data_IF_565575471962
#
_entry.id   IF_565575471962
#
_cell.length_a   1.000
_cell.length_b   1.000
_cell.length_c   1.000
_cell.angle_alpha   90.00
_cell.angle_beta   90.00
_cell.angle_gamma   90.00
#
_symmetry.space_group_name_H-M   'P 1'
#
loop_
_entity.id
_entity.type
_entity.pdbx_description
1 polymer ?
#
# COMPACT_ATOMS: atom_id res chain seq x y z
N UNK A 1 -20.86 13.03 -14.74
CA UNK A 1 -20.73 12.94 -13.36
C UNK A 1 -19.74 12.86 -12.61
N UNK A 2 -19.57 12.86 -11.28
CA UNK A 2 -17.93 12.36 -10.60
C UNK A 2 -18.80 11.70 -9.32
N UNK A 3 -17.25 11.29 -8.30
CA UNK A 3 -17.85 10.55 -7.07
C UNK A 3 -16.61 10.66 -6.47
N UNK A 4 -16.84 11.29 -4.98
CA UNK A 4 -15.96 11.29 -3.87
C UNK A 4 -16.11 10.55 -3.37
N UNK A 5 -14.73 9.74 -2.09
CA UNK A 5 -15.24 8.97 -1.54
C UNK A 5 -14.21 9.52 0.08
N UNK A 6 -14.15 8.73 0.93
CA UNK A 6 -13.49 8.84 2.44
C UNK A 6 -12.81 7.21 2.91
N UNK A 7 -11.61 7.95 3.56
CA UNK A 7 -11.31 6.66 3.97
C UNK A 7 -10.90 7.01 5.30
N UNK A 8 -10.58 5.55 6.23
CA UNK A 8 -10.03 5.61 7.62
C UNK A 8 -8.43 5.79 7.32
N UNK A 9 -7.34 5.66 8.45
CA UNK A 9 -6.21 5.95 8.15
C UNK A 9 -5.56 4.55 7.98
N UNK A 10 -6.39 3.41 8.80
CA UNK A 10 -6.05 2.05 8.37
C UNK A 10 -6.22 1.57 7.17
N UNK A 11 -7.49 2.10 6.24
CA UNK A 11 -7.64 1.85 4.78
C UNK A 11 -6.49 2.54 3.83
N UNK A 12 -5.59 3.67 4.40
CA UNK A 12 -4.76 4.70 3.44
C UNK A 12 -3.43 3.63 4.09
N UNK A 13 -3.10 3.43 4.97
CA UNK A 13 -2.21 2.31 5.40
C UNK A 13 -1.97 0.96 4.54
N UNK A 14 -3.29 0.61 4.06
CA UNK A 14 -3.67 -1.04 3.41
C UNK A 14 -2.99 -0.50 1.81
N UNK A 15 -3.99 0.87 1.72
CA UNK A 15 -3.31 1.54 0.19
C UNK A 15 -2.57 1.38 -0.51
N UNK A 16 -1.25 2.04 0.61
CA UNK A 16 0.37 2.31 0.49
C UNK A 16 0.75 0.55 0.39
N UNK A 17 0.40 0.16 1.13
CA UNK A 17 1.15 -1.41 0.96
C UNK A 17 0.21 -2.57 0.20
N UNK A 18 -0.49 -2.15 -0.41
CA UNK A 18 -1.09 -2.76 -1.66
C UNK A 18 -0.38 -2.45 -3.06
N UNK A 19 0.04 -0.59 -3.14
CA UNK A 19 0.70 -0.40 -4.33
C UNK A 19 1.91 -0.82 -4.43
N UNK A 20 2.56 -0.51 -2.61
CA UNK A 20 4.25 -1.17 -3.20
C UNK A 20 4.40 -2.64 -3.01
N UNK A 21 3.57 -3.62 -2.63
CA UNK A 21 3.33 -4.97 -2.98
C UNK A 21 3.22 -5.56 -4.49
N UNK A 22 2.61 -4.45 -5.43
CA UNK A 22 1.92 -5.05 -6.45
C UNK A 22 2.28 -4.15 -7.36
N UNK A 23 3.01 -3.12 -7.13
CA UNK A 23 3.18 -2.47 -8.36
C UNK A 23 5.01 -1.79 -7.71
N UNK A 24 5.64 -2.20 -7.08
CA UNK A 24 7.00 -1.80 -6.49
C UNK A 24 6.86 -0.15 -6.15
N UNK A 25 5.99 0.31 -6.34
CA UNK A 25 5.70 1.75 -5.60
C UNK A 25 5.28 2.32 -4.17
N UNK A 26 6.54 2.69 -3.66
CA UNK A 26 6.38 3.08 -2.43
C UNK A 26 5.43 4.40 -2.36
N UNK A 27 4.39 5.42 -1.95
CA UNK A 27 4.09 6.17 -2.28
C UNK A 27 3.84 6.41 -0.08
N UNK A 28 3.48 7.71 -0.47
CA UNK A 28 3.39 8.78 0.53
C UNK A 28 1.92 8.52 1.09
N UNK A 29 1.23 8.93 1.92
CA UNK A 29 -0.54 9.20 2.28
C UNK A 29 -1.21 9.33 1.70
N UNK A 30 -0.83 10.74 0.76
CA UNK A 30 -1.79 10.54 -0.43
C UNK A 30 -1.92 9.73 -1.79
N UNK A 31 -0.86 9.30 -1.77
CA UNK A 31 -1.09 8.04 -2.75
C UNK A 31 -2.25 6.66 -1.77
N UNK A 32 -1.76 6.22 -0.78
CA UNK A 32 -2.10 5.39 -0.10
C UNK A 32 -3.80 5.97 -0.03
N UNK A 33 -4.60 6.97 0.10
CA UNK A 33 -5.73 7.26 -0.17
C UNK A 33 -6.48 7.05 -1.05
N UNK A 34 -5.54 7.95 -2.45
CA UNK A 34 -5.77 7.64 -3.54
C UNK A 34 -6.25 6.08 -4.61
N UNK A 35 -5.16 4.98 -3.72
CA UNK A 35 -5.58 3.91 -3.90
C UNK A 35 -6.81 3.35 -3.35
N UNK A 36 -6.55 3.65 -2.37
CA UNK A 36 -7.58 3.02 -1.07
C UNK A 36 -8.99 3.41 -1.71
N UNK A 37 -9.52 5.01 -2.22
CA UNK A 37 -10.28 5.53 -2.59
C UNK A 37 -11.25 4.71 -4.06
N UNK A 38 -10.11 4.53 -4.92
CA UNK A 38 -10.32 3.93 -6.01
C UNK A 38 -10.76 2.21 -5.85
N UNK A 39 -10.54 2.11 -4.84
CA UNK A 39 -10.82 0.42 -4.19
C UNK A 39 -12.44 0.83 -3.59
N UNK A 40 -12.68 1.31 -2.83
CA UNK A 40 -13.62 1.62 -2.63
C UNK A 40 -14.96 1.99 -3.36
N UNK A 41 -14.62 2.59 -4.72
CA UNK A 41 -15.21 3.03 -5.64
C UNK A 41 -16.13 2.49 -6.88
N UNK A 42 -14.29 1.24 -7.13
CA UNK A 42 -14.38 0.48 -7.55
C UNK A 42 -15.72 -1.02 -7.18
N UNK A 43 -15.59 -1.08 -5.62
CA UNK A 43 -16.28 -1.89 -5.11
C UNK A 43 -17.86 -1.44 -5.28
N UNK A 44 -17.98 -0.21 -5.00
CA UNK A 44 -19.16 0.36 -5.39
C UNK A 44 -19.89 0.58 -6.64
N UNK A 45 -19.70 0.03 -7.57
CA UNK A 45 -19.56 0.05 -9.28
C UNK A 45 -19.68 1.30 -9.73
N UNK A 46 -19.13 2.43 -9.33
CA UNK A 46 -19.13 4.23 -9.46
C UNK A 46 -17.82 4.27 -10.34
N UNK A 47 -17.24 3.34 -10.73
CA UNK A 47 -15.89 3.55 -11.45
C UNK A 47 -15.88 2.23 -12.41
N UNK A 48 -16.08 2.30 -13.61
CA UNK A 48 -15.61 1.39 -14.56
C UNK A 48 -14.09 0.35 -14.76
N UNK A 49 -14.00 -0.48 -14.17
CA UNK A 49 -13.08 -1.69 -14.43
C UNK A 49 -12.27 -1.49 -15.70
N UNK A 50 -12.77 -1.17 -16.74
CA UNK A 50 -12.25 -1.67 -18.12
C UNK A 50 -11.56 -0.32 -18.63
N UNK A 51 -12.41 1.16 -18.01
CA UNK A 51 -11.79 2.26 -18.44
C UNK A 51 -9.96 2.35 -18.02
N UNK A 52 -9.34 3.06 -18.82
CA UNK A 52 -8.40 3.49 -18.15
C UNK A 52 -8.64 4.65 -17.16
N UNK A 53 -7.46 4.06 -16.00
CA UNK A 53 -7.42 5.37 -14.98
C UNK A 53 -6.20 5.49 -14.42
N UNK A 54 -5.72 7.17 -14.16
CA UNK A 54 -4.68 7.61 -14.00
C UNK A 54 -4.87 8.20 -12.68
N UNK A 55 -3.99 7.43 -11.78
CA UNK A 55 -3.82 7.31 -10.19
C UNK A 55 -2.84 8.94 -10.15
N UNK A 56 -3.06 9.81 -9.71
CA UNK A 56 -1.83 11.31 -9.04
C UNK A 56 -1.23 10.80 -8.30
N UNK A 57 0.10 10.33 -8.67
CA UNK A 57 0.88 10.26 -6.46
C UNK A 57 1.55 11.13 -6.34
N UNK A 58 1.02 11.92 -5.58
CA UNK A 58 1.84 13.54 -5.36
C UNK A 58 2.79 13.52 -4.56
N UNK A 59 3.55 12.25 -4.23
CA UNK A 59 4.37 12.34 -3.37
C UNK A 59 5.20 10.52 -3.03
N UNK A 60 6.35 11.14 -2.43
CA UNK A 60 7.01 9.74 -2.48
C UNK A 60 7.01 9.02 -0.82
N UNK A 61 7.00 7.86 -0.90
CA UNK A 61 7.37 7.15 1.05
C UNK A 61 7.93 7.65 1.69
N UNK A 62 9.61 7.94 1.58
CA UNK A 62 10.39 8.38 2.33
C UNK A 62 9.73 10.03 3.12
N UNK A 63 8.83 10.57 2.53
CA UNK A 63 7.84 11.72 3.60
C UNK A 63 7.49 11.18 4.43
N UNK A 64 6.58 10.16 4.62
CA UNK A 64 5.54 9.80 5.68
C UNK A 64 6.38 8.22 6.08
N UNK A 65 6.97 8.34 6.46
CA UNK A 65 7.35 6.77 6.80
C UNK A 65 6.76 6.28 7.94
N UNK A 66 6.73 7.26 8.95
CA UNK A 66 5.82 6.88 10.41
C UNK A 66 4.40 6.49 10.14
N UNK A 67 3.69 6.89 8.85
CA UNK A 67 2.05 6.05 8.46
C UNK A 67 2.11 4.80 8.32
N UNK A 68 3.51 3.98 7.50
CA UNK A 68 3.60 2.62 7.95
C UNK A 68 4.45 1.77 8.84
N UNK A 69 5.21 3.29 9.72
CA UNK A 69 6.17 2.48 10.35
C UNK A 69 5.58 1.78 11.93
N UNK A 70 5.05 1.20 12.62
CA UNK A 70 4.25 0.50 13.04
C UNK A 70 3.35 -0.70 12.37
N UNK A 71 2.95 -0.91 11.11
CA UNK A 71 2.57 -1.60 10.63
C UNK A 71 3.81 -2.76 9.72
N UNK A 72 4.87 -2.21 9.47
CA UNK A 72 5.72 -3.15 8.82
C UNK A 72 7.07 -3.22 9.35
N UNK A 73 7.92 -4.08 9.31
CA UNK A 73 8.81 -4.83 10.09
C UNK A 73 9.77 -5.84 9.88
N UNK A 74 10.83 -6.10 10.06
CA UNK A 74 11.67 -7.17 9.74
C UNK A 74 10.92 -8.83 9.91
N UNK A 75 10.53 -8.98 8.68
CA UNK A 75 9.89 -10.83 8.64
C UNK A 75 10.48 -11.74 10.28
N UNK A 76 11.67 -11.49 10.23
CA UNK A 76 12.09 -12.89 11.11
C UNK A 76 13.67 -11.72 11.54
N UNK A 77 14.16 -11.96 12.66
CA UNK A 77 15.95 -11.57 13.41
C UNK A 77 16.41 -12.99 13.43
N UNK A 78 17.80 -12.95 13.20
CA UNK A 78 18.20 -14.58 12.76
C UNK A 78 19.62 -13.91 13.46
N UNK A 79 20.21 -15.15 13.97
CA UNK A 79 21.62 -15.45 13.69
C UNK A 79 22.52 -15.01 12.42
N UNK A 80 23.49 -15.03 12.44
CA UNK A 80 24.27 -14.36 10.99
C UNK A 80 24.70 -15.71 10.64
N UNK A 81 23.80 -16.84 10.47
CA UNK A 81 24.02 -18.56 9.61
C UNK A 81 23.28 -18.69 9.03
N UNK A 82 23.64 -19.62 7.84
CA UNK A 82 22.44 -20.15 6.61
C UNK A 82 21.72 -21.02 7.04
N UNK A 83 22.46 -21.84 8.59
CA UNK A 83 21.50 -22.62 8.90
C UNK A 83 19.94 -21.97 9.89
N UNK A 84 20.06 -20.59 10.60
CA UNK A 84 19.28 -19.85 11.17
C UNK A 84 18.16 -19.46 10.05
N UNK A 85 19.21 -18.75 8.61
CA UNK A 85 18.30 -18.66 7.51
C UNK A 85 17.05 -19.38 6.95
N UNK A 86 17.99 -20.97 6.68
CA UNK A 86 16.88 -21.69 6.38
C UNK A 86 15.46 -22.48 7.60
N UNK A 87 15.97 -22.19 8.75
CA UNK A 87 14.68 -22.94 9.67
C UNK A 87 13.74 -21.73 9.71
N UNK A 88 13.78 -20.64 9.13
CA UNK A 88 12.80 -19.54 9.33
C UNK A 88 11.80 -20.08 7.74
N UNK A 89 11.82 -20.63 6.98
CA UNK A 89 10.76 -21.40 6.60
C UNK A 89 10.50 -19.78 5.21
N UNK A 90 11.12 -19.13 5.38
CA UNK A 90 11.21 -17.95 4.00
C UNK A 90 11.99 -18.19 2.94
N UNK A 91 12.33 -19.16 2.88
CA UNK A 91 13.51 -20.00 1.43
C UNK A 91 12.34 -20.86 0.46
#
# INVERSE_FOLDING_TARGET
GGAMGHVSDAQVVEGIRLLASTEGLFAETAGGVTVATLRQLLERGQIDPTAETVLYNTGDGLKTLDAVAGEVGPTATIAPSYNAFTKTGLA
#
